data_IF_202438489740
#
_entry.id   IF_202438489740
#
_cell.length_a   1.000
_cell.length_b   1.000
_cell.length_c   1.000
_cell.angle_alpha   90.00
_cell.angle_beta   90.00
_cell.angle_gamma   90.00
#
_symmetry.space_group_name_H-M   'P 1'
#
loop_
_entity.id
_entity.type
_entity.pdbx_description
1 polymer ?
#
# COMPACT_ATOMS: atom_id res chain seq x y z
N UNK A 1 -1.65 13.13 -18.55
CA UNK A 1 -2.05 12.43 -17.21
C UNK A 1 -2.28 11.12 -17.54
N UNK A 2 -1.59 10.26 -17.83
CA UNK A 2 -1.30 9.05 -17.93
C UNK A 2 -0.53 8.44 -16.91
N UNK A 3 -0.10 7.15 -16.52
CA UNK A 3 0.59 5.97 -15.88
C UNK A 3 1.08 6.29 -14.70
N UNK A 4 -0.33 5.80 -13.57
CA UNK A 4 -0.24 5.63 -12.60
C UNK A 4 -0.05 3.77 -12.43
N UNK A 5 1.04 3.47 -12.82
CA UNK A 5 1.00 2.18 -12.21
C UNK A 5 2.45 2.45 -10.81
N UNK A 6 2.76 2.25 -10.44
CA UNK A 6 3.69 2.77 -8.87
C UNK A 6 4.81 4.12 -9.42
N UNK A 7 3.49 5.07 -9.28
CA UNK A 7 4.19 6.50 -9.55
C UNK A 7 5.55 7.01 -8.77
N UNK A 8 5.92 6.17 -8.03
CA UNK A 8 7.17 6.35 -7.01
C UNK A 8 7.67 4.87 -6.45
N UNK A 9 8.63 4.53 -5.90
CA UNK A 9 9.24 3.48 -5.22
C UNK A 9 8.50 4.00 -3.84
N UNK A 10 8.47 2.76 -3.30
CA UNK A 10 7.94 2.27 -1.95
C UNK A 10 8.35 3.59 -0.62
N UNK A 11 9.69 3.47 -1.25
CA UNK A 11 10.91 4.50 -0.19
C UNK A 11 10.37 5.53 -0.36
N UNK A 12 10.08 6.21 -2.13
CA UNK A 12 9.91 7.41 -2.59
C UNK A 12 8.87 8.35 -1.80
N UNK A 13 7.56 7.10 -1.94
CA UNK A 13 6.06 7.25 -1.52
C UNK A 13 6.33 7.45 0.33
N UNK A 14 6.76 6.68 0.45
CA UNK A 14 6.81 6.80 2.10
C UNK A 14 7.16 8.19 3.02
N UNK A 15 8.61 8.27 2.17
CA UNK A 15 9.35 9.55 2.52
C UNK A 15 8.08 11.05 2.33
N UNK A 16 7.56 10.84 1.33
CA UNK A 16 6.71 12.24 0.72
C UNK A 16 5.66 12.10 1.42
N UNK A 17 4.66 11.11 1.76
CA UNK A 17 3.52 11.03 2.09
C UNK A 17 3.15 10.17 3.50
N UNK A 18 4.33 9.70 4.05
CA UNK A 18 4.09 9.03 5.52
C UNK A 18 4.84 9.72 6.29
N UNK A 19 6.24 9.72 6.18
CA UNK A 19 7.31 10.04 6.83
C UNK A 19 6.74 11.87 7.73
N UNK A 20 7.16 11.78 9.23
CA UNK A 20 6.56 13.19 10.02
C UNK A 20 5.10 13.24 10.06
N UNK A 21 4.65 12.47 9.13
CA UNK A 21 2.57 12.58 9.45
C UNK A 21 2.22 12.27 10.79
N UNK A 22 1.32 13.43 11.29
CA UNK A 22 0.76 12.93 12.35
C UNK A 22 -0.52 11.06 11.89
N UNK A 23 -0.54 10.28 12.70
CA UNK A 23 -1.50 9.02 12.64
C UNK A 23 -2.66 9.75 13.06
N UNK A 24 -3.44 9.11 12.29
CA UNK A 24 -5.04 9.93 13.05
C UNK A 24 -6.12 8.79 13.13
N UNK A 25 -5.71 7.47 12.76
CA UNK A 25 -6.82 6.27 12.31
C UNK A 25 -5.86 5.26 12.44
N UNK A 26 -6.64 3.79 12.61
CA UNK A 26 -6.35 2.33 12.12
C UNK A 26 -7.70 1.72 11.91
N UNK A 27 -7.16 0.56 11.09
CA UNK A 27 -8.09 -0.40 10.32
C UNK A 27 -7.39 -1.42 9.94
N UNK A 28 -8.56 -1.65 9.15
CA UNK A 28 -8.14 -2.96 8.19
C UNK A 28 -9.12 -2.78 6.82
N UNK A 29 -8.27 -3.05 5.77
CA UNK A 29 -9.49 -2.92 4.09
C UNK A 29 -9.40 -4.76 4.14
N UNK A 30 -10.03 -4.49 3.31
CA UNK A 30 -10.93 -5.89 2.70
C UNK A 30 -9.78 -5.95 1.18
N UNK A 31 -9.65 -7.36 0.56
CA UNK A 31 -9.52 -7.30 -0.46
C UNK A 31 -10.26 -6.36 -1.72
N UNK A 32 -10.53 -5.41 -1.64
CA UNK A 32 -10.97 -5.30 -3.13
C UNK A 32 -10.37 -4.21 -3.79
N UNK A 33 -10.27 -5.04 -5.54
CA UNK A 33 -9.71 -5.08 -6.34
C UNK A 33 -9.83 -3.33 -6.81
N UNK A 34 -8.65 -2.63 -7.00
CA UNK A 34 -8.77 -1.06 -7.50
C UNK A 34 -7.83 -1.04 -8.65
N UNK A 35 -8.91 -0.53 -9.37
CA UNK A 35 -8.54 -0.50 -10.83
C UNK A 35 -7.06 0.75 -11.12
N UNK A 36 -6.14 -0.21 -11.48
CA UNK A 36 -4.94 1.10 -11.99
C UNK A 36 -4.84 1.46 -13.42
N UNK A 37 -4.43 2.63 -13.09
CA UNK A 37 -4.29 3.43 -14.64
C UNK A 37 -4.13 2.67 -15.98
N UNK A 38 -2.88 1.84 -15.14
CA UNK A 38 -2.65 0.85 -16.97
C UNK A 38 -3.72 -0.17 -17.08
N UNK A 39 -4.70 -0.48 -16.23
CA UNK A 39 -5.44 -1.51 -16.85
C UNK A 39 -5.73 -2.56 -16.13
N UNK A 40 -4.55 -2.58 -15.12
CA UNK A 40 -4.42 -4.12 -14.46
C UNK A 40 -5.26 -3.69 -12.85
N UNK A 41 -5.60 -4.54 -12.41
CA UNK A 41 -6.20 -4.61 -10.93
C UNK A 41 -4.79 -4.37 -9.89
N UNK A 42 -5.03 -4.25 -8.79
CA UNK A 42 -4.14 -4.11 -7.50
C UNK A 42 -5.09 -4.48 -6.74
N UNK A 43 -4.62 -5.50 -5.33
CA UNK A 43 -5.52 -5.85 -4.18
C UNK A 43 -4.38 -5.74 -3.07
N UNK A 44 -4.51 -4.15 -2.44
CA UNK A 44 -3.98 -3.84 -1.52
C UNK A 44 -5.25 -4.42 -0.48
N UNK A 45 -4.68 -4.96 0.60
CA UNK A 45 -5.16 -5.38 1.99
C UNK A 45 -4.49 -5.59 3.06
N UNK A 46 -5.10 -5.76 4.15
CA UNK A 46 -4.68 -5.83 5.36
C UNK A 46 -4.59 -4.88 6.79
N UNK A 47 -3.85 -5.01 7.43
CA UNK A 47 -4.18 -3.66 8.61
C UNK A 47 -3.68 -2.42 7.99
N UNK A 48 -3.94 -1.36 8.25
CA UNK A 48 -3.70 0.14 7.90
C UNK A 48 -3.76 1.10 8.67
N UNK A 49 -2.38 2.27 9.01
CA UNK A 49 -2.55 3.38 9.74
C UNK A 49 -2.91 4.68 8.30
N UNK A 50 -3.67 5.51 8.82
CA UNK A 50 -4.41 6.40 8.20
C UNK A 50 -3.61 7.29 8.76
N UNK A 51 -3.18 8.61 7.91
CA UNK A 51 -2.47 9.78 8.44
C UNK A 51 -3.44 10.99 7.91
N UNK A 52 -2.85 11.76 8.65
CA UNK A 52 -3.98 13.47 8.48
C UNK A 52 -3.74 14.06 6.71
N UNK A 53 -2.76 13.81 6.13
CA UNK A 53 -3.21 13.73 4.32
C UNK A 53 -3.81 13.08 3.63
N UNK A 54 -4.70 12.17 4.90
CA UNK A 54 -5.48 10.98 3.93
C UNK A 54 -4.73 9.96 3.29
N UNK A 55 -3.30 9.90 3.04
CA UNK A 55 -3.11 8.66 3.08
C UNK A 55 -2.42 7.51 3.89
N UNK A 56 -2.62 6.30 3.48
CA UNK A 56 -2.82 4.78 4.26
C UNK A 56 -1.35 4.38 4.02
N UNK A 57 -0.91 3.89 5.14
CA UNK A 57 0.30 3.02 5.23
C UNK A 57 -0.16 1.53 5.69
N UNK A 58 -0.20 0.10 5.02
CA UNK A 58 -0.40 -1.06 5.01
C UNK A 58 0.93 -1.98 5.03
N UNK A 59 1.25 -2.55 6.12
CA UNK A 59 2.40 -3.20 6.49
C UNK A 59 1.70 -4.61 6.89
N UNK A 60 2.25 -6.07 6.36
CA UNK A 60 1.66 -6.57 6.36
C UNK A 60 -0.01 -7.49 5.82
N UNK A 61 0.36 -7.51 4.07
CA UNK A 61 -0.68 -7.71 3.37
C UNK A 61 -0.75 -9.29 4.18
N UNK A 62 -2.41 -9.39 4.44
CA UNK A 62 -2.91 -10.43 4.85
C UNK A 62 -2.47 -11.78 4.45
N UNK A 63 -2.56 -12.64 5.40
CA UNK A 63 -2.18 -13.60 4.78
C UNK A 63 -3.79 -14.78 4.59
N UNK A 64 -3.71 -14.97 3.35
CA UNK A 64 -4.51 -15.70 2.85
C UNK A 64 -4.38 -17.48 2.62
N UNK A 65 -4.27 -18.13 4.24
CA UNK A 65 -3.97 -19.60 3.55
C UNK A 65 -2.87 -19.64 3.87
N UNK A 66 -1.71 -20.48 2.87
CA UNK A 66 -0.57 -20.78 3.22
C UNK A 66 0.31 -19.72 2.50
N UNK A 67 0.06 -18.62 1.91
CA UNK A 67 0.98 -17.65 1.02
C UNK A 67 0.77 -16.54 2.19
N UNK A 68 1.83 -16.20 2.98
CA UNK A 68 2.36 -14.90 3.40
C UNK A 68 2.76 -13.85 2.23
N UNK A 69 1.58 -12.88 1.95
CA UNK A 69 1.60 -11.85 1.37
C UNK A 69 1.93 -11.19 1.95
N UNK A 70 3.33 -11.21 2.18
CA UNK A 70 3.84 -9.80 2.92
C UNK A 70 4.14 -8.13 2.07
N UNK A 71 3.47 -8.24 1.47
CA UNK A 71 3.17 -6.74 0.52
C UNK A 71 3.06 -5.21 1.95
N UNK A 72 3.53 -4.44 1.06
CA UNK A 72 3.72 -3.03 2.22
C UNK A 72 3.16 -1.98 1.54
N UNK A 73 2.12 -1.68 0.98
CA UNK A 73 1.82 -0.34 0.14
C UNK A 73 1.33 0.74 0.88
N UNK A 74 1.69 2.06 -0.03
CA UNK A 74 1.28 3.19 0.53
C UNK A 74 0.22 3.64 -0.62
N UNK A 75 -1.04 4.20 -0.47
CA UNK A 75 -2.23 4.30 -0.73
C UNK A 75 -2.80 5.70 -0.69
N UNK A 76 -2.83 6.55 -1.71
CA UNK A 76 -3.33 7.97 -1.66
C UNK A 76 -5.39 8.05 -0.78
N UNK A 77 -5.24 9.44 -0.94
CA UNK A 77 -7.18 9.33 -0.13
C UNK A 77 -7.90 8.87 -0.78
N UNK A 78 -7.70 8.44 -2.03
CA UNK A 78 -8.84 7.51 -2.78
C UNK A 78 -8.45 6.26 -2.73
N UNK A 79 -7.72 5.76 -2.18
CA UNK A 79 -7.43 4.34 -1.74
C UNK A 79 -6.47 3.81 -2.63
N UNK A 80 -6.20 4.53 -4.25
CA UNK A 80 -5.39 4.10 -4.98
C UNK A 80 -3.72 4.03 -5.02
N UNK A 81 -2.96 2.93 -4.81
CA UNK A 81 -1.71 2.49 -4.63
C UNK A 81 -0.59 3.49 -5.06
N UNK A 82 0.21 4.57 -4.46
CA UNK A 82 1.13 5.13 -5.42
C UNK A 82 2.42 5.01 -4.51
N UNK A 83 2.53 3.79 -3.80
CA UNK A 83 4.18 3.20 -3.51
C UNK A 83 3.76 1.43 -2.97
N UNK A 84 4.61 0.60 -3.76
CA UNK A 84 4.78 -0.84 -3.61
C UNK A 84 5.91 -1.30 -3.24
N UNK A 85 5.87 -2.41 -2.25
CA UNK A 85 7.51 -2.72 -1.74
C UNK A 85 6.44 -4.86 -1.86
N UNK A 86 7.17 -5.45 -2.11
CA UNK A 86 6.98 -6.82 -2.22
C UNK A 86 7.99 -7.17 -0.74
N UNK A 87 7.63 -7.80 0.01
CA UNK A 87 8.45 -8.24 1.39
C UNK A 87 8.95 -9.68 1.30
N UNK A 88 8.52 -10.76 0.17
CA UNK A 88 8.66 -11.83 0.04
C UNK A 88 10.18 -12.22 -0.37
N UNK A 89 10.97 -11.42 -0.30
CA UNK A 89 12.40 -11.80 -0.89
C UNK A 89 12.85 -11.67 0.66
N UNK A 90 12.97 -11.35 1.45
CA UNK A 90 13.11 -11.08 2.70
C UNK A 90 13.25 -12.49 3.79
N UNK A 91 12.92 -13.77 3.45
CA UNK A 91 13.23 -14.96 4.40
C UNK A 91 14.09 -16.12 3.61
N UNK A 92 15.00 -15.61 2.74
CA UNK A 92 15.79 -16.25 2.08
C UNK A 92 17.09 -16.09 1.91
N UNK A 93 17.66 -14.58 2.97
CA UNK A 93 19.10 -14.02 2.82
C UNK A 93 19.60 -14.23 4.26
#
# INVERSE_FOLDING_TARGET
MSDLYNAMSFETAFDQFIKGRKVVDFGFRKPDPVKLSNGFFAYPCGYYTLYDNGCKLIVYGFSFGQSTMQEVWVLDGNDVPIGYKDQTELENS
#
